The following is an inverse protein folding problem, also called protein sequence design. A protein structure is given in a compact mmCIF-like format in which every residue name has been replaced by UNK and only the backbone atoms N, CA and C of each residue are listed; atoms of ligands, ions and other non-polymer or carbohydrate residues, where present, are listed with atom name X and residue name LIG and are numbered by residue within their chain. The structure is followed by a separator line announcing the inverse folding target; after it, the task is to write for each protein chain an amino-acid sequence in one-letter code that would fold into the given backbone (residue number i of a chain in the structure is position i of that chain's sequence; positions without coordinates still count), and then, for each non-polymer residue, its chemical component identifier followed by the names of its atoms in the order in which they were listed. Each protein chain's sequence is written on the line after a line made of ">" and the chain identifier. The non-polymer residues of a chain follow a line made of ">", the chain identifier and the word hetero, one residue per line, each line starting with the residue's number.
data_IF_127474478518
#
_entry.id   IF_127474478518
#
_cell.length_a   1.000
_cell.length_b   1.000
_cell.length_c   1.000
_cell.angle_alpha   90.00
_cell.angle_beta   90.00
_cell.angle_gamma   90.00
#
_symmetry.space_group_name_H-M   'P 1'
#
loop_
_entity.id
_entity.type
_entity.pdbx_description
1 polymer ?
#
# COMPACT_ATOMS: atom_id res chain seq x y z
N UNK A 1 21.72 9.29 -28.53
CA UNK A 1 20.98 9.18 -28.02
C UNK A 1 20.40 7.74 -27.94
N UNK A 2 20.35 6.77 -27.26
CA UNK A 2 20.25 5.74 -27.36
C UNK A 2 18.91 4.86 -27.05
N UNK A 3 18.16 4.66 -27.72
CA UNK A 3 16.89 4.21 -27.55
C UNK A 3 16.77 3.46 -26.17
N UNK A 4 16.09 3.27 -25.52
CA UNK A 4 15.81 2.43 -24.30
C UNK A 4 14.98 1.11 -25.10
N UNK A 5 15.55 0.12 -24.97
CA UNK A 5 14.78 -0.87 -26.36
C UNK A 5 13.92 -1.48 -24.94
N UNK A 6 12.42 -1.16 -25.56
CA UNK A 6 10.93 -1.58 -24.91
C UNK A 6 11.02 -2.94 -24.63
N UNK A 7 12.12 -3.55 -24.86
CA UNK A 7 12.25 -5.35 -24.49
C UNK A 7 12.97 -5.32 -23.06
N UNK A 8 13.35 -4.74 -22.66
CA UNK A 8 14.25 -4.69 -21.13
C UNK A 8 13.28 -4.10 -20.09
N UNK A 9 12.21 -3.43 -20.61
CA UNK A 9 11.21 -3.09 -19.86
C UNK A 9 10.10 -3.86 -19.69
N UNK A 10 9.69 -4.90 -20.66
CA UNK A 10 8.77 -5.78 -21.30
C UNK A 10 9.43 -7.05 -19.97
N UNK A 11 10.59 -7.23 -20.00
CA UNK A 11 11.46 -8.18 -19.06
C UNK A 11 11.24 -8.20 -17.85
N UNK A 12 11.09 -6.62 -17.46
CA UNK A 12 11.17 -6.76 -16.15
C UNK A 12 9.36 -7.07 -15.26
N UNK A 13 8.32 -6.99 -16.30
CA UNK A 13 7.39 -6.77 -15.52
C UNK A 13 7.22 -8.37 -15.09
N UNK A 14 7.58 -9.30 -15.57
CA UNK A 14 7.35 -10.66 -15.10
C UNK A 14 7.75 -10.69 -13.40
N UNK A 15 9.04 -9.94 -12.89
CA UNK A 15 9.76 -10.04 -11.94
C UNK A 15 9.00 -9.04 -10.78
N UNK A 16 8.57 -8.31 -11.62
CA UNK A 16 7.58 -6.98 -10.91
C UNK A 16 6.00 -8.08 -10.45
N UNK A 17 5.36 -8.74 -11.34
CA UNK A 17 4.63 -9.29 -11.18
C UNK A 17 4.34 -10.56 -10.06
N UNK A 18 5.95 -11.21 -10.21
CA UNK A 18 6.35 -12.52 -8.84
C UNK A 18 6.42 -12.10 -7.85
N UNK A 19 6.83 -10.63 -7.49
CA UNK A 19 6.44 -9.84 -6.45
C UNK A 19 5.74 -9.82 -5.49
N UNK A 20 4.31 -9.84 -6.41
CA UNK A 20 2.59 -9.35 -6.25
C UNK A 20 2.19 -11.16 -5.87
N UNK A 21 2.55 -12.02 -6.32
CA UNK A 21 2.25 -13.30 -6.45
C UNK A 21 2.75 -13.90 -4.99
N UNK A 22 3.84 -13.44 -4.46
CA UNK A 22 4.53 -13.99 -3.29
C UNK A 22 3.55 -14.84 -2.51
N UNK A 23 3.50 -16.21 -2.73
CA UNK A 23 2.47 -17.31 -2.13
C UNK A 23 2.22 -16.89 -0.91
N UNK A 24 1.25 -17.12 -0.09
CA UNK A 24 1.03 -16.55 1.17
C UNK A 24 1.74 -17.86 2.11
N UNK A 25 1.90 -18.98 1.80
CA UNK A 25 2.43 -20.11 2.56
C UNK A 25 3.96 -19.87 2.71
N UNK A 26 4.60 -18.84 1.92
CA UNK A 26 6.02 -18.81 2.16
C UNK A 26 6.63 -17.79 3.42
N UNK A 27 5.13 -17.19 3.44
CA UNK A 27 5.33 -16.09 4.55
C UNK A 27 4.99 -16.99 5.60
N UNK A 28 4.47 -17.49 5.91
CA UNK A 28 3.93 -17.77 7.27
C UNK A 28 4.89 -18.98 7.72
N UNK A 29 5.69 -19.80 6.52
CA UNK A 29 6.62 -20.50 6.91
C UNK A 29 8.07 -19.90 7.66
N UNK A 30 8.47 -18.80 6.90
CA UNK A 30 9.67 -17.31 7.51
C UNK A 30 9.32 -16.68 8.54
N UNK A 31 8.01 -16.31 8.79
CA UNK A 31 7.24 -15.77 10.16
C UNK A 31 7.28 -16.90 11.23
N UNK A 32 6.89 -17.86 11.84
CA UNK A 32 6.90 -19.58 12.28
C UNK A 32 8.50 -19.68 12.85
N UNK A 33 9.41 -19.73 11.80
CA UNK A 33 10.56 -19.84 12.36
C UNK A 33 11.26 -19.00 12.91
N UNK A 34 11.11 -17.55 12.67
CA UNK A 34 11.42 -16.45 13.46
C UNK A 34 10.64 -16.02 14.39
N UNK A 35 9.56 -16.43 14.91
CA UNK A 35 9.18 -16.59 16.33
C UNK A 35 10.12 -17.23 17.30
N UNK A 36 10.39 -18.52 16.53
CA UNK A 36 11.33 -20.03 17.35
C UNK A 36 12.80 -19.21 17.38
N UNK A 37 13.00 -18.17 16.97
CA UNK A 37 14.23 -17.99 17.38
C UNK A 37 14.67 -16.41 17.92
N UNK A 38 13.82 -15.77 18.48
CA UNK A 38 13.47 -14.88 19.46
C UNK A 38 14.31 -14.40 20.58
N UNK A 39 14.42 -15.70 21.26
CA UNK A 39 15.08 -16.27 22.45
C UNK A 39 16.58 -16.07 22.25
N UNK A 40 17.12 -16.28 21.09
CA UNK A 40 18.34 -16.26 20.79
C UNK A 40 18.87 -14.93 20.39
N UNK A 41 18.16 -14.32 20.49
CA UNK A 41 18.54 -12.62 19.94
C UNK A 41 19.04 -11.68 21.03
N UNK A 42 20.84 -11.71 20.80
CA UNK A 42 20.84 -10.54 21.87
C UNK A 42 20.24 -9.33 22.25
N UNK A 43 20.54 -8.94 23.45
CA UNK A 43 19.30 -7.71 23.70
C UNK A 43 19.73 -6.12 22.65
N UNK A 44 20.80 -5.93 22.62
CA UNK A 44 21.20 -4.92 21.87
C UNK A 44 20.30 -5.07 20.23
N UNK A 45 20.60 -6.39 19.77
CA UNK A 45 19.37 -6.75 18.37
C UNK A 45 18.24 -6.35 18.31
N UNK A 46 17.82 -6.71 19.16
CA UNK A 46 15.67 -7.19 19.42
C UNK A 46 15.22 -5.95 18.70
N UNK A 47 15.76 -4.69 19.18
CA UNK A 47 15.54 -3.27 18.25
C UNK A 47 15.56 -3.04 16.35
N UNK A 48 16.89 -3.98 16.65
CA UNK A 48 16.84 -4.16 15.15
C UNK A 48 16.21 -5.27 14.11
N UNK A 49 16.07 -6.03 14.67
CA UNK A 49 15.45 -7.47 14.34
C UNK A 49 13.74 -6.75 14.55
N UNK A 50 13.73 -6.13 15.31
CA UNK A 50 11.87 -5.43 15.23
C UNK A 50 11.68 -4.86 14.50
N UNK A 51 12.79 -3.89 13.84
CA UNK A 51 12.62 -3.38 12.72
C UNK A 51 12.68 -3.96 11.54
N UNK A 52 13.33 -5.10 11.48
CA UNK A 52 13.19 -6.26 10.22
C UNK A 52 11.67 -6.81 9.70
N UNK A 53 10.83 -7.36 10.97
CA UNK A 53 9.51 -7.70 10.58
C UNK A 53 8.35 -7.04 10.28
N UNK A 54 8.86 -5.10 10.43
CA UNK A 54 7.67 -4.31 10.24
C UNK A 54 7.42 -4.66 8.58
N UNK A 55 6.89 -4.64 7.98
CA UNK A 55 6.50 -4.34 6.46
C UNK A 55 7.16 -3.29 5.87
N UNK A 56 7.98 -3.71 4.88
CA UNK A 56 8.83 -2.55 4.29
C UNK A 56 7.98 -1.64 3.49
N UNK A 57 8.32 -0.31 3.61
CA UNK A 57 7.99 0.86 2.92
C UNK A 57 7.57 0.37 1.52
N UNK A 58 6.36 -0.06 0.90
CA UNK A 58 5.96 -0.48 -0.27
C UNK A 58 6.29 1.07 -1.15
N UNK A 59 7.29 1.81 -1.84
CA UNK A 59 7.65 2.88 -2.68
C UNK A 59 6.59 2.68 -3.21
N UNK A 60 5.90 4.17 -3.70
CA UNK A 60 5.21 4.06 -4.66
C UNK A 60 5.79 4.17 -6.05
N UNK A 61 5.52 3.55 -6.94
CA UNK A 61 6.82 3.59 -8.32
C UNK A 61 6.59 4.83 -8.79
N UNK A 62 7.89 5.81 -8.45
CA UNK A 62 7.75 6.89 -9.09
C UNK A 62 7.75 6.83 -10.10
N UNK A 63 8.62 6.02 -11.24
CA UNK A 63 8.39 5.29 -12.78
C UNK A 63 6.97 5.46 -13.02
N UNK A 64 5.97 4.80 -12.30
CA UNK A 64 4.57 4.71 -13.02
C UNK A 64 3.75 5.96 -12.95
N UNK A 65 4.07 6.72 -12.08
CA UNK A 65 3.18 8.30 -11.73
C UNK A 65 4.40 9.16 -13.03
N UNK A 66 5.74 9.10 -13.01
CA UNK A 66 6.23 9.83 -14.46
C UNK A 66 5.83 9.15 -15.46
N UNK A 67 5.96 8.12 -16.12
CA UNK A 67 5.12 7.57 -16.97
C UNK A 67 3.86 7.77 -17.48
N UNK A 68 3.16 7.61 -16.34
CA UNK A 68 1.45 8.23 -16.25
C UNK A 68 1.42 9.15 -16.81
N UNK A 69 2.05 10.31 -15.96
CA UNK A 69 2.05 11.71 -16.44
C UNK A 69 2.29 12.41 -17.49
N UNK A 70 3.10 11.59 -18.21
CA UNK A 70 4.02 11.80 -19.41
C UNK A 70 2.94 11.28 -20.91
N UNK A 71 2.41 10.33 -20.13
CA UNK A 71 1.39 9.80 -21.46
C UNK A 71 0.16 10.50 -21.63
N UNK A 72 -0.28 10.41 -20.47
CA UNK A 72 -1.61 11.48 -20.15
C UNK A 72 -1.16 13.46 -20.50
N UNK A 73 -0.11 13.61 -20.63
CA UNK A 73 0.21 14.84 -21.06
C UNK A 73 0.24 14.82 -22.55
N UNK A 74 1.10 14.16 -23.27
CA UNK A 74 1.82 13.68 -24.48
C UNK A 74 0.24 13.53 -25.36
N UNK A 75 -0.39 12.78 -24.62
CA UNK A 75 -1.80 12.01 -25.40
C UNK A 75 -3.16 13.44 -25.33
N UNK A 76 -2.68 14.20 -24.21
CA UNK A 76 -3.87 15.25 -24.18
C UNK A 76 -3.38 16.38 -25.04
N UNK A 77 -2.41 16.87 -25.39
CA UNK A 77 -1.28 17.82 -26.18
C UNK A 77 -1.78 16.93 -27.70
N UNK A 78 -1.96 15.94 -28.08
CA UNK A 78 -2.02 15.04 -29.42
C UNK A 78 -3.61 15.49 -30.09
N UNK A 79 -4.07 15.14 -28.52
CA UNK A 79 -5.59 15.29 -28.72
C UNK A 79 -6.40 16.76 -29.31
N UNK A 80 -5.83 17.51 -28.20
CA UNK A 80 -5.96 19.09 -28.32
C UNK A 80 -5.32 19.22 -29.71
N UNK A 81 -4.20 19.11 -30.34
CA UNK A 81 -3.83 19.29 -31.46
C UNK A 81 -4.86 18.87 -32.91
N UNK A 82 -5.19 17.25 -32.89
CA UNK A 82 -6.46 17.30 -33.72
C UNK A 82 -7.69 17.92 -34.18
N UNK A 83 -8.13 18.03 -32.44
CA UNK A 83 -9.47 18.76 -32.36
C UNK A 83 -9.02 20.14 -33.17
N UNK A 84 -7.83 20.88 -33.25
CA UNK A 84 -7.79 22.12 -33.70
C UNK A 84 -7.60 22.10 -35.32
N UNK A 85 -7.18 20.93 -35.48
CA UNK A 85 -7.17 20.92 -37.14
C UNK A 85 -8.33 20.53 -37.39
N UNK A 86 -9.04 19.75 -37.01
CA UNK A 86 -10.52 19.39 -37.46
C UNK A 86 -11.31 20.50 -37.55
N UNK A 87 -10.79 21.79 -36.90
CA UNK A 87 -12.00 23.44 -37.06
C UNK A 87 -11.60 23.91 -38.11
N UNK A 88 -9.89 23.77 -38.30
CA UNK A 88 -9.33 24.85 -39.29
C UNK A 88 -10.13 23.83 -40.70
N UNK A 89 -10.05 22.78 -41.08
CA UNK A 89 -10.19 22.16 -42.23
C UNK A 89 -11.25 21.05 -42.46
N UNK A 90 -11.78 20.99 -41.39
CA UNK A 90 -13.55 20.39 -41.81
C UNK A 90 -13.34 19.60 -42.17
N UNK A 91 -12.19 18.33 -42.19
CA UNK A 91 -12.02 17.16 -42.55
C UNK A 91 -11.15 16.04 -41.63
N UNK A 92 -11.81 14.87 -41.47
CA UNK A 92 -11.11 13.93 -40.65
C UNK A 92 -10.77 12.83 -41.91
N UNK A 93 -9.22 12.45 -41.71
CA UNK A 93 -8.91 11.21 -42.41
C UNK A 93 -9.49 10.23 -40.98
N UNK A 94 -9.15 8.96 -41.83
CA UNK A 94 -9.53 8.01 -40.77
C UNK A 94 -8.45 7.40 -39.92
N UNK A 95 -7.48 7.76 -39.69
CA UNK A 95 -6.46 8.21 -38.81
C UNK A 95 -6.86 9.46 -37.52
N UNK A 96 -7.33 10.35 -38.02
CA UNK A 96 -7.93 11.24 -37.10
C UNK A 96 -9.33 10.90 -36.29
N UNK A 97 -10.03 9.88 -37.05
CA UNK A 97 -11.08 9.31 -35.93
C UNK A 97 -10.45 8.44 -35.55
N UNK A 98 -9.71 7.59 -35.56
CA UNK A 98 -9.09 6.81 -34.76
C UNK A 98 -8.47 7.05 -33.51
N UNK A 99 -7.60 8.48 -33.74
CA UNK A 99 -7.01 8.89 -32.83
C UNK A 99 -7.75 9.71 -31.89
N UNK A 100 -8.98 10.45 -32.19
CA UNK A 100 -10.09 11.29 -31.41
C UNK A 100 -10.94 9.93 -30.50
N UNK A 101 -10.82 8.32 -30.38
CA UNK A 101 -11.06 7.27 -30.08
C UNK A 101 -9.98 6.77 -29.04
N UNK A 102 -8.99 6.79 -29.59
CA UNK A 102 -7.64 6.39 -28.73
C UNK A 102 -7.32 7.10 -27.69
N UNK A 103 -6.56 8.60 -27.77
CA UNK A 103 -6.29 9.39 -26.93
C UNK A 103 -7.21 9.60 -25.25
N UNK A 104 -8.44 9.89 -25.50
CA UNK A 104 -9.17 9.89 -24.51
C UNK A 104 -8.75 8.12 -23.71
N UNK A 105 -8.88 7.18 -24.26
CA UNK A 105 -8.03 6.05 -23.70
C UNK A 105 -6.60 6.18 -22.49
N UNK A 106 -5.73 6.57 -23.61
CA UNK A 106 -4.46 6.46 -23.25
C UNK A 106 -4.69 8.00 -21.94
N UNK A 107 -5.14 8.82 -21.90
CA UNK A 107 -5.46 9.43 -21.20
C UNK A 107 -5.77 8.97 -19.43
N UNK A 108 -6.76 8.34 -19.55
CA UNK A 108 -7.61 7.31 -18.91
C UNK A 108 -6.43 6.43 -17.87
N UNK A 109 -5.76 5.60 -19.00
CA UNK A 109 -4.67 4.60 -18.63
C UNK A 109 -3.58 5.51 -17.85
N UNK A 110 -3.51 6.53 -18.39
CA UNK A 110 -1.99 7.63 -17.63
C UNK A 110 -2.46 8.36 -16.27
N UNK A 111 -4.14 8.86 -16.25
CA UNK A 111 -4.16 8.70 -15.15
C UNK A 111 -4.31 7.96 -14.71
N UNK A 112 -4.83 6.63 -14.62
CA UNK A 112 -4.64 5.17 -13.70
C UNK A 112 -3.60 4.78 -13.13
N UNK A 113 -2.20 4.55 -14.14
CA UNK A 113 -1.20 4.95 -13.69
C UNK A 113 -0.48 5.92 -12.46
N UNK A 114 -0.64 7.04 -12.98
CA UNK A 114 -0.34 8.31 -11.94
C UNK A 114 -1.26 7.57 -10.46
N UNK A 115 -2.23 7.34 -10.22
CA UNK A 115 -2.89 6.84 -8.93
C UNK A 115 -2.61 5.76 -8.47
N UNK A 116 -2.26 4.31 -9.58
CA UNK A 116 -1.51 3.23 -8.53
C UNK A 116 -0.16 3.75 -8.57
N UNK A 117 1.04 4.11 -9.21
CA UNK A 117 2.50 4.92 -8.71
C UNK A 117 1.98 5.66 -7.89
N UNK A 118 1.80 6.65 -7.64
CA UNK A 118 1.61 8.13 -6.83
C UNK A 118 0.98 8.07 -5.46
N UNK A 119 -0.14 7.22 -5.10
CA UNK A 119 -0.90 8.13 -4.16
C UNK A 119 -1.03 7.56 -3.15
N UNK A 120 -1.67 5.72 -2.89
CA UNK A 120 -1.76 5.44 -1.48
C UNK A 120 -0.56 4.56 -0.99
N UNK A 121 0.23 4.91 0.27
CA UNK A 121 0.63 4.45 0.86
C UNK A 121 0.60 4.30 2.19
N UNK A 122 0.76 3.19 2.82
CA UNK A 122 1.13 3.26 4.63
C UNK A 122 2.96 2.64 4.67
N UNK A 123 3.41 3.69 5.62
CA UNK A 123 4.61 3.32 5.97
C UNK A 123 4.81 2.91 7.60
N UNK A 124 4.79 1.97 8.01
CA UNK A 124 4.15 1.47 9.36
C UNK A 124 6.29 1.97 10.34
N UNK A 125 5.83 1.71 10.96
CA UNK A 125 7.62 2.13 12.27
C UNK A 125 6.91 1.49 13.82
N UNK A 126 7.84 1.24 14.31
CA UNK A 126 7.44 0.78 16.14
C UNK A 126 6.57 1.59 16.89
N UNK A 127 6.32 3.04 16.88
CA UNK A 127 5.64 3.51 17.24
C UNK A 127 4.07 3.91 16.83
N UNK A 128 4.31 3.99 15.65
CA UNK A 128 3.04 4.57 14.85
C UNK A 128 2.91 3.65 13.19
N UNK A 129 3.13 5.00 12.04
CA UNK A 129 2.66 5.12 11.02
C UNK A 129 2.72 6.04 10.59
N UNK A 130 3.00 6.07 8.95
CA UNK A 130 2.60 7.31 8.24
C UNK A 130 1.79 7.24 6.75
N UNK A 131 0.47 7.56 6.58
CA UNK A 131 -0.60 7.33 5.95
C UNK A 131 -0.69 8.11 4.77
N UNK A 132 -0.88 7.94 3.85
CA UNK A 132 -1.34 9.04 2.51
C UNK A 132 -2.08 8.29 1.79
N UNK A 133 -3.34 9.05 1.77
CA UNK A 133 -4.05 8.78 0.64
C UNK A 133 -4.76 9.98 -0.93
N UNK A 134 -4.15 11.17 -0.23
CA UNK A 134 -4.11 11.84 -0.98
C UNK A 134 -3.26 12.68 -1.25
N UNK A 135 -2.78 13.55 -2.65
CA UNK A 135 -1.82 13.57 -3.20
C UNK A 135 -0.61 14.30 -2.52
N UNK A 136 0.59 14.34 -2.17
CA UNK A 136 1.60 15.20 -1.40
C UNK A 136 0.93 15.80 0.04
N UNK A 137 -0.06 14.83 0.45
CA UNK A 137 -0.35 15.49 1.99
C UNK A 137 -0.51 13.95 2.55
N UNK A 138 0.64 13.86 3.52
CA UNK A 138 1.10 12.52 4.53
C UNK A 138 -0.02 12.95 5.75
N UNK A 139 -0.37 12.04 6.35
CA UNK A 139 -0.82 12.00 7.80
C UNK A 139 0.27 11.01 8.45
N UNK A 140 1.09 11.40 9.62
CA UNK A 140 1.58 10.81 10.89
C UNK A 140 0.59 10.47 11.93
N UNK A 141 0.38 9.03 12.31
CA UNK A 141 -0.31 8.53 13.29
C UNK A 141 0.62 8.02 14.23
N UNK A 142 1.22 8.02 15.53
CA UNK A 142 1.17 7.23 16.64
C UNK A 142 0.35 5.95 16.83
N UNK A 143 0.64 4.95 17.57
CA UNK A 143 -0.28 4.18 18.03
C UNK A 143 -0.63 4.49 19.39
N UNK A 144 -0.32 5.45 20.32
CA UNK A 144 -0.73 5.89 21.21
C UNK A 144 -1.80 6.85 21.08
N UNK A 145 -2.05 7.64 20.19
CA UNK A 145 -3.59 8.51 19.63
C UNK A 145 -4.35 7.87 18.99
N UNK A 146 -4.95 6.69 18.81
CA UNK A 146 -5.85 5.19 18.45
C UNK A 146 -6.54 5.51 19.28
N UNK A 147 -8.01 5.86 19.37
CA UNK A 147 -8.88 5.96 19.86
C UNK A 147 -9.59 4.59 20.27
N UNK A 148 -9.27 4.04 18.92
CA UNK A 148 -10.16 2.87 18.63
C UNK A 148 -10.20 2.34 17.60
N UNK A 149 -10.92 1.27 16.72
CA UNK A 149 -11.23 1.29 15.49
C UNK A 149 -12.46 0.51 14.89
N UNK A 150 -12.46 0.80 13.86
CA UNK A 150 -13.98 -0.23 13.16
C UNK A 150 -13.40 -1.10 11.94
N UNK A 151 -14.14 -2.19 12.39
CA UNK A 151 -13.48 -3.03 10.69
C UNK A 151 -14.63 -3.29 9.60
N UNK A 152 -14.80 -3.27 8.29
CA UNK A 152 -15.70 -3.67 7.87
C UNK A 152 -15.33 -5.01 6.68
N UNK A 153 -15.78 -6.02 6.26
CA UNK A 153 -15.61 -6.84 4.98
C UNK A 153 -16.20 -6.46 4.14
N UNK A 154 -17.13 -6.15 3.92
CA UNK A 154 -17.66 -5.90 2.83
C UNK A 154 -18.33 -4.07 2.06
N UNK A 155 -18.21 -3.75 1.05
CA UNK A 155 -17.64 -4.94 -0.12
C UNK A 155 -16.41 -4.83 -0.63
N UNK A 156 -15.43 -4.22 0.20
CA UNK A 156 -14.36 -4.45 0.63
C UNK A 156 -13.75 -4.34 1.74
N UNK A 157 -12.65 -5.36 2.17
CA UNK A 157 -11.89 -4.68 3.59
C UNK A 157 -11.11 -3.56 3.88
N UNK A 158 -12.37 -3.29 5.09
CA UNK A 158 -11.80 -1.44 4.94
C UNK A 158 -11.31 -1.39 7.18
N UNK A 159 -10.44 -1.13 7.61
CA UNK A 159 -10.32 -0.57 8.99
C UNK A 159 -10.30 0.71 8.83
N UNK A 160 -11.28 1.22 9.85
CA UNK A 160 -11.66 2.89 10.34
C UNK A 160 -10.83 2.79 11.92
N UNK A 161 -9.65 3.61 11.71
CA UNK A 161 -9.30 4.51 12.94
C UNK A 161 -9.38 5.62 13.23
N UNK A 162 -10.14 5.38 14.72
CA UNK A 162 -10.23 6.69 15.36
C UNK A 162 -9.10 7.88 16.17
N UNK A 163 -9.13 8.68 15.64
CA UNK A 163 -7.48 9.50 16.56
C UNK A 163 -8.88 10.97 16.83
N UNK A 164 -8.05 11.57 17.95
CA UNK A 164 -8.34 12.93 18.58
C UNK A 164 -8.71 13.86 17.45
N UNK A 165 -8.57 13.72 16.07
CA UNK A 165 -8.49 14.96 15.06
C UNK A 165 -9.01 14.58 13.78
N UNK A 166 -8.92 13.21 13.85
CA UNK A 166 -9.42 12.91 12.05
C UNK A 166 -9.70 11.24 12.18
N UNK A 167 -10.30 10.84 11.27
CA UNK A 167 -10.76 9.06 11.31
C UNK A 167 -9.77 8.97 10.18
N UNK A 168 -9.42 7.77 10.14
CA UNK A 168 -8.11 7.07 9.11
C UNK A 168 -8.87 6.24 8.83
N UNK A 169 -9.34 6.28 7.51
CA UNK A 169 -9.87 5.00 7.07
C UNK A 169 -8.51 4.03 5.86
N UNK A 170 -8.49 2.80 6.28
CA UNK A 170 -7.53 2.14 4.62
C UNK A 170 -7.79 0.80 4.58
N UNK A 171 -7.99 0.58 3.45
CA UNK A 171 -8.29 -0.66 2.59
C UNK A 171 -6.69 -1.62 2.99
N UNK A 172 -7.84 -2.82 3.61
CA UNK A 172 -6.66 -3.77 3.36
C UNK A 172 -6.20 -4.53 2.48
N UNK A 173 -7.03 -4.43 1.30
CA UNK A 173 -6.73 -5.71 0.23
C UNK A 173 -5.44 -5.25 -0.69
N UNK A 174 -4.77 -3.97 -0.57
CA UNK A 174 -3.91 -3.26 -1.09
C UNK A 174 -2.49 -3.86 -0.70
N UNK A 175 -2.40 -3.57 0.62
CA UNK A 175 -1.17 -3.57 1.07
C UNK A 175 -1.03 -4.21 2.33
N UNK A 176 0.35 -4.65 2.99
CA UNK A 176 0.70 -5.79 3.89
C UNK A 176 0.10 -4.65 5.55
N UNK A 177 -0.97 -4.74 5.95
CA UNK A 177 -1.34 -4.09 7.42
C UNK A 177 -1.10 -5.10 8.24
N UNK A 178 -0.97 -6.87 8.22
CA UNK A 178 -0.25 -7.54 9.62
C UNK A 178 -0.13 -7.32 10.73
N UNK A 179 1.28 -6.18 10.63
CA UNK A 179 1.82 -5.37 11.38
C UNK A 179 0.33 -4.56 12.02
N UNK A 180 -0.02 -3.38 11.73
CA UNK A 180 -1.11 -2.64 12.34
C UNK A 180 -2.27 -3.78 13.03
N UNK A 181 -2.84 -4.89 12.36
CA UNK A 181 -3.76 -5.40 13.19
C UNK A 181 -3.06 -6.63 14.15
N UNK A 182 -1.96 -6.80 14.32
CA UNK A 182 -1.55 -7.23 15.06
C UNK A 182 -1.13 -6.68 16.76
N UNK A 183 -0.72 -5.16 16.53
CA UNK A 183 -0.74 -4.15 17.14
C UNK A 183 -1.82 -3.89 17.81
N UNK A 184 -3.02 -3.81 16.93
CA UNK A 184 -4.74 -3.37 17.50
C UNK A 184 -4.94 -4.75 18.30
N UNK A 185 -4.89 -5.99 17.91
CA UNK A 185 -5.25 -7.27 18.85
C UNK A 185 -4.20 -7.19 20.05
N UNK A 186 -2.86 -6.87 20.43
CA UNK A 186 -2.37 -6.82 21.33
C UNK A 186 -2.89 -5.50 22.19
N UNK A 187 -3.38 -4.28 21.86
CA UNK A 187 -3.76 -3.61 22.79
C UNK A 187 -5.16 -3.70 22.95
N UNK A 188 -6.23 -4.66 22.18
CA UNK A 188 -7.25 -5.01 22.54
C UNK A 188 -7.05 -5.98 23.72
N UNK A 189 -6.17 -7.10 24.05
CA UNK A 189 -5.99 -7.97 24.81
C UNK A 189 -5.05 -7.59 26.11
N UNK A 190 -4.08 -6.77 25.96
CA UNK A 190 -3.42 -6.47 27.02
C UNK A 190 -3.82 -5.09 27.79
N UNK A 191 -4.66 -4.24 27.37
CA UNK A 191 -5.04 -2.80 27.54
C UNK A 191 -3.82 -1.59 27.25
N UNK A 192 -2.73 -1.91 26.37
CA UNK A 192 -1.59 -1.35 25.80
C UNK A 192 -1.14 -1.80 24.77
N UNK A 193 -0.32 -0.68 23.85
CA UNK A 193 0.35 -1.09 23.04
C UNK A 193 1.63 -2.35 23.21
N UNK A 194 2.20 -2.75 22.05
CA UNK A 194 2.77 -3.54 22.24
C UNK A 194 4.37 -3.00 22.29
N UNK A 195 5.35 -2.95 23.13
CA UNK A 195 6.48 -2.37 23.23
C UNK A 195 7.80 -3.25 22.47
N UNK A 196 8.11 -2.68 20.99
CA UNK A 196 8.58 -3.68 20.27
C UNK A 196 9.92 -4.02 21.13
N UNK A 197 10.77 -3.85 21.77
CA UNK A 197 11.65 -4.11 22.46
C UNK A 197 12.10 -5.18 23.58
N UNK A 198 10.40 -5.02 24.32
CA UNK A 198 10.15 -6.61 25.00
C UNK A 198 9.95 -7.78 24.12
N UNK A 199 10.94 -8.61 24.56
CA UNK A 199 10.80 -10.04 23.70
C UNK A 199 9.37 -10.77 24.00
N UNK A 200 8.55 -10.69 24.83
CA UNK A 200 7.24 -11.09 25.06
C UNK A 200 6.02 -10.44 24.16
N UNK A 201 6.30 -9.28 24.45
CA UNK A 201 5.43 -8.38 23.03
C UNK A 201 5.68 -8.14 21.57
N UNK A 202 7.19 -8.98 21.53
CA UNK A 202 7.74 -8.95 19.83
C UNK A 202 6.89 -10.50 19.49
N UNK A 203 7.30 -11.42 20.75
CA UNK A 203 6.77 -12.93 20.04
C UNK A 203 5.25 -12.66 20.06
N UNK A 204 4.16 -12.41 20.25
CA UNK A 204 2.67 -11.87 20.53
C UNK A 204 2.94 -11.41 18.96
N UNK A 205 3.49 -10.20 18.77
CA UNK A 205 3.10 -9.31 17.45
C UNK A 205 3.57 -10.17 16.36
N UNK A 206 4.90 -11.26 16.47
CA UNK A 206 5.09 -11.37 15.14
C UNK A 206 4.11 -13.18 15.03
N UNK A 207 3.68 -13.77 16.11
CA UNK A 207 2.57 -15.06 15.94
C UNK A 207 1.21 -14.38 15.40
N UNK A 208 0.32 -13.29 15.99
CA UNK A 208 -0.37 -12.45 15.55
C UNK A 208 -0.41 -11.77 14.32
N UNK A 209 0.67 -11.85 13.81
CA UNK A 209 0.57 -10.57 11.96
C UNK A 209 0.21 -11.72 11.10
N UNK A 210 -0.11 -13.60 11.74
CA UNK A 210 -0.53 -14.13 10.84
C UNK A 210 -2.20 -13.72 9.98
N UNK A 211 -2.52 -14.01 9.13
CA UNK A 211 -3.50 -13.84 8.53
C UNK A 211 -4.73 -14.79 9.01
N UNK A 212 -4.15 -15.84 9.59
CA UNK A 212 -5.02 -17.24 9.38
C UNK A 212 -5.94 -17.21 10.96
N UNK A 213 -5.11 -15.82 11.98
CA UNK A 213 -5.33 -15.40 13.26
C UNK A 213 -5.59 -14.42 13.40
N UNK A 214 -5.51 -13.05 12.91
CA UNK A 214 -6.01 -11.93 12.91
C UNK A 214 -7.77 -11.65 12.22
N UNK A 215 -7.36 -12.56 10.90
CA UNK A 215 -8.87 -11.97 10.15
C UNK A 215 -10.15 -12.21 10.80
N UNK A 216 -10.03 -13.78 11.58
CA UNK A 216 -11.15 -14.33 11.89
C UNK A 216 -11.05 -13.47 13.69
N UNK A 217 -10.32 -13.17 14.31
CA UNK A 217 -10.52 -12.02 15.43
C UNK A 217 -10.71 -10.55 14.81
N UNK A 218 -10.54 -10.22 13.80
CA UNK A 218 -11.24 -8.77 13.56
C UNK A 218 -12.88 -9.00 12.98
N UNK A 219 -13.03 -9.88 12.49
CA UNK A 219 -14.54 -10.06 12.16
C UNK A 219 -14.99 -10.33 13.34
N UNK A 220 -14.41 -11.18 14.57
CA UNK A 220 -15.12 -10.95 15.47
C UNK A 220 -15.26 -10.09 16.86
N UNK A 221 -14.65 -9.17 16.28
CA UNK A 221 -14.51 -7.63 16.78
C UNK A 221 -14.48 -6.40 16.50
N UNK A 222 -14.96 -6.93 15.42
CA UNK A 222 -15.22 -5.35 14.32
C UNK A 222 -15.49 -4.19 15.00
N UNK A 223 -15.66 -4.14 16.12
CA UNK A 223 -15.10 -2.40 16.95
C UNK A 223 -15.08 -2.55 18.48
N UNK A 224 -13.79 -1.51 18.38
CA UNK A 224 -13.10 -1.61 20.01
C UNK A 224 -12.95 0.04 20.03
N UNK A 225 -13.38 0.32 20.63
CA UNK A 225 -12.49 1.80 22.02
C UNK A 225 -11.85 1.27 22.57
N UNK A 226 -10.51 2.21 22.57
CA UNK A 226 -9.39 1.99 23.79
C UNK A 226 -9.53 3.12 24.92
N UNK A 227 -9.80 2.56 25.82
CA UNK A 227 -9.77 4.02 26.76
C UNK A 227 -8.18 3.95 27.44
#
# INVERSE_FOLDING_TARGET
>A
MSLIDFTDILSAIPDLIGDIISSPSSKKRKRSAIAKNIENIPDDNIKKFAKSIIPKKRRPSLILFIVGAGLSLLSLTIFIFTIYLYFEDKTLDSTDIAGLIMYPILIACGIVGMRVGGWPYTHFRLQGFTYRNKPFKSTHLQYDEILGYTYVQEPKEKITLYHKNNNVTLSIGSQDFSYLMSQIIFRQTHGRWAVMNAREDLREIIYTMDDTIYAPWLINHPKAMFS
#
